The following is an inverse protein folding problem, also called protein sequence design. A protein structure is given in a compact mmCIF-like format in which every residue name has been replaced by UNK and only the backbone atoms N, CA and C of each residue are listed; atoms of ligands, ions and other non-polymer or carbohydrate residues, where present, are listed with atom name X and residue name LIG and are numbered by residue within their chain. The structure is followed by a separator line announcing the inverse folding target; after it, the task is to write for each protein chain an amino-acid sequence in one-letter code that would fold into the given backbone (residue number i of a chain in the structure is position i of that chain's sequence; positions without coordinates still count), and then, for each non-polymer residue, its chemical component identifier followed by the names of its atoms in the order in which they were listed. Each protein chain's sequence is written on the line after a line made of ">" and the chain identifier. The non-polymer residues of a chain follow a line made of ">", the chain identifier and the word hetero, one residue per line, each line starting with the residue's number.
data_IF_810465145406
#
_entry.id   IF_810465145406
#
_cell.length_a   1.000
_cell.length_b   1.000
_cell.length_c   1.000
_cell.angle_alpha   90.00
_cell.angle_beta   90.00
_cell.angle_gamma   90.00
#
_symmetry.space_group_name_H-M   'P 1'
#
loop_
_entity.id
_entity.type
_entity.pdbx_description
1 polymer ?
#
# COMPACT_ATOMS: atom_id res chain seq x y z
N UNK A 1 -13.94 22.64 -67.60
CA UNK A 1 -13.51 21.60 -66.69
C UNK A 1 -13.67 21.67 -65.19
N UNK A 2 -14.25 21.64 -64.37
CA UNK A 2 -14.82 21.81 -62.87
C UNK A 2 -14.20 20.99 -62.02
N UNK A 3 -12.74 22.00 -61.67
CA UNK A 3 -12.27 21.07 -60.54
C UNK A 3 -12.83 21.14 -59.58
N UNK A 4 -13.00 19.66 -59.03
CA UNK A 4 -13.23 19.30 -57.97
C UNK A 4 -12.80 19.41 -56.76
N UNK A 5 -12.72 20.52 -55.37
CA UNK A 5 -11.81 20.17 -54.09
C UNK A 5 -12.37 19.07 -53.54
N UNK A 6 -11.26 18.03 -53.79
CA UNK A 6 -11.38 16.73 -52.97
C UNK A 6 -10.86 17.53 -51.11
N UNK A 7 -11.52 17.53 -50.55
CA UNK A 7 -11.26 18.14 -48.94
C UNK A 7 -10.68 16.82 -47.63
N UNK A 8 -9.48 16.75 -48.01
CA UNK A 8 -9.02 15.49 -47.20
C UNK A 8 -9.62 15.79 -45.65
N UNK A 9 -10.35 15.46 -45.23
CA UNK A 9 -10.43 15.27 -43.59
C UNK A 9 -9.32 14.44 -42.97
N UNK A 10 -8.13 14.59 -42.85
CA UNK A 10 -6.69 14.16 -42.43
C UNK A 10 -7.56 14.38 -40.71
N UNK A 11 -8.09 13.05 -40.09
CA UNK A 11 -8.57 12.98 -38.74
C UNK A 11 -6.84 12.92 -37.77
N UNK A 12 -7.06 14.26 -37.13
CA UNK A 12 -6.50 14.68 -36.56
C UNK A 12 -5.92 13.75 -35.37
N UNK A 13 -5.03 13.02 -35.23
CA UNK A 13 -4.15 12.42 -34.47
C UNK A 13 -5.02 12.72 -33.27
N UNK A 14 -5.58 11.88 -32.24
CA UNK A 14 -6.31 12.39 -31.13
C UNK A 14 -4.75 12.58 -30.01
N UNK A 15 -4.62 13.47 -29.97
CA UNK A 15 -3.06 13.85 -28.60
C UNK A 15 -4.22 13.07 -27.02
N UNK A 16 -2.85 12.56 -26.47
CA UNK A 16 -3.37 12.13 -25.23
C UNK A 16 -4.18 12.85 -24.70
N UNK A 17 -5.23 12.50 -24.27
CA UNK A 17 -6.34 12.47 -22.83
C UNK A 17 -6.03 12.36 -21.36
N UNK A 18 -5.81 13.38 -20.34
CA UNK A 18 -5.40 12.54 -19.22
C UNK A 18 -6.98 11.88 -19.22
N UNK A 19 -6.76 10.78 -18.31
CA UNK A 19 -7.74 9.66 -18.16
C UNK A 19 -6.92 9.44 -16.51
N UNK A 20 -7.99 8.62 -15.45
CA UNK A 20 -7.50 8.22 -14.10
C UNK A 20 -8.85 7.25 -14.10
N UNK A 21 -8.57 7.34 -12.21
CA UNK A 21 -10.02 6.62 -11.21
C UNK A 21 -9.96 7.29 -9.86
N UNK A 22 -11.14 6.96 -9.79
CA UNK A 22 -11.22 7.73 -8.56
C UNK A 22 -12.01 6.83 -7.41
N UNK A 23 -11.58 6.48 -6.43
CA UNK A 23 -12.57 5.06 -5.44
C UNK A 23 -12.91 5.72 -3.92
N UNK A 24 -13.89 5.35 -3.84
CA UNK A 24 -14.36 6.26 -2.03
C UNK A 24 -14.92 4.60 -1.62
N UNK A 25 -14.25 4.28 -1.06
CA UNK A 25 -14.02 3.22 0.26
C UNK A 25 -14.59 3.24 1.77
N UNK A 26 -16.05 2.75 1.76
CA UNK A 26 -16.14 2.75 3.21
C UNK A 26 -15.91 1.48 3.80
N UNK A 27 -15.01 1.01 5.02
CA UNK A 27 -14.71 -0.55 5.47
C UNK A 27 -14.93 0.20 6.87
N UNK A 28 -15.47 -1.49 7.04
CA UNK A 28 -15.59 -1.29 8.63
C UNK A 28 -15.05 -2.72 9.33
N UNK A 29 -14.20 -2.60 10.47
CA UNK A 29 -13.66 -3.89 10.89
C UNK A 29 -14.20 -4.47 12.40
N UNK A 30 -15.22 -5.29 12.81
CA UNK A 30 -15.35 -5.79 13.66
C UNK A 30 -14.80 -6.59 14.73
N UNK A 31 -15.22 -7.09 15.78
CA UNK A 31 -14.65 -7.41 16.81
C UNK A 31 -13.47 -8.64 16.42
N UNK A 32 -12.83 -8.74 16.77
CA UNK A 32 -11.82 -9.56 17.01
C UNK A 32 -12.00 -11.07 17.66
N UNK A 33 -11.87 -12.11 17.13
CA UNK A 33 -12.37 -13.30 18.00
C UNK A 33 -11.59 -13.83 19.54
N UNK A 34 -12.48 -13.86 20.11
CA UNK A 34 -11.86 -14.03 21.08
C UNK A 34 -11.25 -12.79 21.78
N UNK A 35 -11.61 -12.06 21.94
CA UNK A 35 -11.12 -10.88 22.56
C UNK A 35 -10.52 -10.69 23.80
N UNK A 36 -11.67 -10.94 24.86
CA UNK A 36 -11.71 -11.24 26.81
C UNK A 36 -10.34 -11.81 26.52
N UNK A 37 -9.95 -12.78 25.91
CA UNK A 37 -8.68 -13.67 26.26
C UNK A 37 -7.33 -13.10 26.51
N UNK A 38 -7.03 -11.84 26.28
CA UNK A 38 -5.71 -11.66 26.10
C UNK A 38 -6.23 -9.86 26.42
N UNK A 39 -6.41 -9.69 27.68
CA UNK A 39 -6.60 -8.20 28.18
C UNK A 39 -6.20 -6.72 27.44
N UNK A 40 -6.34 -6.53 26.74
CA UNK A 40 -6.26 -4.88 26.34
C UNK A 40 -5.64 -5.13 24.66
N UNK A 41 -5.19 -6.14 24.15
CA UNK A 41 -3.76 -6.14 23.17
C UNK A 41 -4.23 -6.21 22.11
N UNK A 42 -5.79 -6.81 21.51
CA UNK A 42 -6.90 -6.53 20.46
C UNK A 42 -7.79 -5.45 20.58
N UNK A 43 -7.75 -5.39 21.58
CA UNK A 43 -9.08 -3.81 22.21
C UNK A 43 -8.98 -3.16 21.15
N UNK A 44 -7.80 -2.43 20.75
CA UNK A 44 -7.22 -1.10 19.99
C UNK A 44 -7.26 -1.24 18.45
N UNK A 45 -7.88 -2.84 18.32
CA UNK A 45 -7.94 -2.80 16.70
C UNK A 45 -9.33 -3.61 16.25
N UNK A 46 -10.47 -3.20 17.26
CA UNK A 46 -11.36 -3.96 17.21
C UNK A 46 -12.41 -2.29 17.09
N UNK A 47 -13.91 -2.91 16.32
CA UNK A 47 -14.92 -2.39 16.09
C UNK A 47 -14.26 -0.68 15.45
N UNK A 48 -13.74 -0.44 14.64
CA UNK A 48 -13.08 0.80 13.71
C UNK A 48 -13.99 0.54 12.71
N UNK A 49 -13.68 1.61 12.06
CA UNK A 49 -13.89 1.92 10.57
C UNK A 49 -12.93 2.67 9.97
N UNK A 50 -12.98 2.69 8.29
CA UNK A 50 -11.98 3.83 7.76
C UNK A 50 -12.59 4.28 6.18
N UNK A 51 -13.24 5.31 6.44
CA UNK A 51 -13.40 5.96 4.97
C UNK A 51 -11.79 6.47 4.12
N UNK A 52 -11.91 5.76 3.05
CA UNK A 52 -10.64 5.89 2.21
C UNK A 52 -11.33 6.71 0.89
N UNK A 53 -10.38 7.56 0.37
CA UNK A 53 -10.87 8.08 -1.14
C UNK A 53 -9.44 8.13 -1.38
N UNK A 54 -9.11 7.56 -2.71
CA UNK A 54 -8.06 7.02 -3.56
C UNK A 54 -8.24 7.12 -4.93
N UNK A 55 -6.98 7.24 -5.57
CA UNK A 55 -7.10 7.38 -6.78
C UNK A 55 -5.77 7.88 -7.68
N UNK A 56 -5.27 7.76 -9.36
CA UNK A 56 -4.55 8.09 -9.72
C UNK A 56 -5.35 8.53 -10.71
N UNK A 57 -4.49 9.98 -11.92
CA UNK A 57 -4.37 10.22 -12.49
C UNK A 57 -3.63 10.61 -13.51
N UNK A 58 -3.76 10.08 -14.81
CA UNK A 58 -2.39 10.60 -15.74
C UNK A 58 -2.73 12.02 -16.33
N UNK A 59 -1.75 12.66 -16.07
CA UNK A 59 -2.05 14.00 -16.55
C UNK A 59 -1.70 14.10 -18.45
N UNK A 60 -0.63 13.39 -18.52
CA UNK A 60 0.52 12.80 -19.60
C UNK A 60 0.73 11.51 -19.92
N UNK A 61 1.52 10.92 -21.02
CA UNK A 61 1.91 9.96 -21.18
C UNK A 61 3.09 9.21 -20.12
N UNK A 62 3.82 10.45 -19.90
CA UNK A 62 4.76 10.54 -18.97
C UNK A 62 4.72 11.03 -17.40
N UNK A 63 3.26 11.28 -16.96
CA UNK A 63 2.67 12.21 -15.86
C UNK A 63 1.67 11.61 -15.25
N UNK A 64 2.50 10.81 -14.08
CA UNK A 64 1.11 10.37 -13.00
C UNK A 64 1.04 11.03 -11.72
N UNK A 65 -0.04 10.92 -10.93
CA UNK A 65 -0.10 11.55 -10.17
C UNK A 65 -1.16 10.30 -9.39
N UNK A 66 -1.19 10.11 -8.36
CA UNK A 66 -1.54 9.26 -7.15
C UNK A 66 -1.66 9.81 -5.84
N UNK A 67 -2.94 9.34 -5.23
CA UNK A 67 -3.36 10.35 -4.05
C UNK A 67 -4.41 9.13 -3.32
N UNK A 68 -4.05 9.36 -1.47
CA UNK A 68 -5.09 8.48 -1.29
C UNK A 68 -5.71 9.31 0.32
N UNK A 69 -6.19 9.13 0.47
CA UNK A 69 -6.50 9.59 1.79
C UNK A 69 -7.66 9.08 2.84
N UNK A 70 -7.60 8.75 4.05
CA UNK A 70 -7.41 7.79 4.69
C UNK A 70 -8.20 8.59 6.03
N UNK A 71 -9.58 8.19 6.88
CA UNK A 71 -9.82 8.50 7.80
C UNK A 71 -10.49 7.62 8.90
N UNK A 72 -9.58 7.53 9.82
CA UNK A 72 -10.10 6.36 10.83
C UNK A 72 -10.87 6.74 11.80
N UNK A 73 -12.27 6.14 12.26
CA UNK A 73 -12.81 6.52 13.45
C UNK A 73 -13.42 5.37 14.33
N UNK A 74 -13.44 5.40 15.52
CA UNK A 74 -14.04 4.36 16.71
C UNK A 74 -15.41 4.01 16.15
N UNK A 75 -15.84 2.72 15.68
CA UNK A 75 -17.51 2.68 15.81
C UNK A 75 -17.98 2.53 17.10
N UNK A 76 -17.65 2.17 18.35
CA UNK A 76 -18.03 2.49 19.81
C UNK A 76 -17.75 2.79 20.86
N UNK A 77 -17.95 3.76 21.81
CA UNK A 77 -17.69 4.56 22.21
C UNK A 77 -16.90 3.51 23.81
N UNK A 78 -16.57 2.48 23.55
CA UNK A 78 -16.50 2.17 24.48
C UNK A 78 -14.75 2.97 25.39
N UNK A 79 -14.31 2.41 26.31
CA UNK A 79 -13.34 2.52 26.94
C UNK A 79 -11.64 1.50 26.31
N UNK A 80 -11.99 0.84 25.81
CA UNK A 80 -11.42 0.24 24.20
C UNK A 80 -11.65 0.19 22.86
N UNK A 81 -11.66 1.70 22.86
CA UNK A 81 -11.89 2.63 21.36
C UNK A 81 -10.23 2.40 20.99
N UNK A 82 -10.61 1.68 19.41
CA UNK A 82 -9.19 1.93 18.73
C UNK A 82 -7.95 2.50 18.64
N UNK A 83 -7.37 2.33 18.37
CA UNK A 83 -5.84 2.77 18.76
C UNK A 83 -5.91 3.65 17.09
N UNK A 84 -6.37 3.13 16.40
CA UNK A 84 -6.43 3.86 14.95
C UNK A 84 -7.95 5.02 15.09
N UNK A 85 -8.82 5.08 16.31
CA UNK A 85 -10.00 5.80 15.99
C UNK A 85 -9.58 6.92 15.98
N UNK A 86 -10.45 8.24 15.19
CA UNK A 86 -10.14 9.37 15.24
C UNK A 86 -8.71 10.07 14.00
N UNK A 87 -7.66 9.13 14.06
CA UNK A 87 -7.28 9.31 12.67
C UNK A 87 -6.94 9.82 11.65
N UNK A 88 -6.58 10.39 10.74
CA UNK A 88 -6.10 10.64 9.21
C UNK A 88 -4.77 10.20 9.00
N UNK A 89 -5.16 9.89 7.63
CA UNK A 89 -3.44 9.62 6.49
C UNK A 89 -3.36 10.43 5.13
N UNK A 90 -2.99 11.49 4.60
CA UNK A 90 -2.36 11.90 3.65
C UNK A 90 -1.70 11.24 2.80
N UNK A 91 -2.06 10.66 1.70
CA UNK A 91 -0.48 10.18 0.97
C UNK A 91 -0.63 11.01 -0.71
N UNK A 92 0.51 11.56 -1.30
CA UNK A 92 0.42 12.29 -2.67
C UNK A 92 1.32 11.47 -3.43
N UNK A 93 1.47 11.26 -4.72
CA UNK A 93 2.56 10.63 -4.99
C UNK A 93 2.60 11.32 -6.97
N UNK A 94 3.70 11.72 -6.84
CA UNK A 94 3.63 11.86 -8.09
C UNK A 94 4.77 10.89 -8.94
N UNK A 95 4.71 11.10 -10.31
CA UNK A 95 5.54 9.91 -10.85
C UNK A 95 5.90 11.00 -12.62
N UNK A 96 6.92 10.72 -12.95
CA UNK A 96 7.72 11.32 -14.28
C UNK A 96 7.90 9.72 -14.85
N UNK A 97 7.86 9.22 -16.02
CA UNK A 97 8.12 8.24 -16.45
C UNK A 97 9.44 8.69 -17.30
N UNK A 98 10.71 8.33 -17.54
CA UNK A 98 12.00 9.25 -18.30
C UNK A 98 12.16 8.29 -19.47
N UNK A 99 11.35 7.00 -19.52
CA UNK A 99 11.66 6.34 -20.70
C UNK A 99 12.47 5.14 -20.42
N UNK A 100 13.11 4.59 -20.94
CA UNK A 100 14.45 3.69 -21.27
C UNK A 100 15.39 4.34 -20.72
N UNK A 101 16.45 3.66 -20.03
CA UNK A 101 17.90 4.21 -20.42
C UNK A 101 19.00 3.80 -21.59
N UNK A 102 18.82 4.58 -22.29
CA UNK A 102 19.62 4.44 -23.64
C UNK A 102 19.13 3.36 -24.44
N UNK A 103 19.85 2.61 -25.01
CA UNK A 103 19.25 1.04 -25.63
C UNK A 103 18.66 0.06 -24.85
N UNK A 104 18.76 -0.11 -23.50
CA UNK A 104 18.57 -0.67 -22.40
C UNK A 104 16.87 -0.73 -22.11
N UNK A 105 16.39 -2.02 -22.05
CA UNK A 105 14.53 -2.28 -21.30
C UNK A 105 14.88 -1.93 -20.12
N UNK A 106 15.62 -1.10 -19.38
CA UNK A 106 15.46 -0.44 -18.02
C UNK A 106 14.90 0.24 -18.06
N UNK A 107 13.41 0.64 -17.33
CA UNK A 107 12.69 1.76 -16.96
C UNK A 107 12.75 2.61 -16.22
N UNK A 108 13.28 4.21 -16.58
CA UNK A 108 13.64 4.86 -15.67
C UNK A 108 12.13 5.69 -15.06
N UNK A 109 12.05 5.73 -13.80
CA UNK A 109 10.95 6.69 -13.24
C UNK A 109 11.15 7.48 -11.94
N UNK A 110 10.96 8.79 -11.39
CA UNK A 110 11.24 9.69 -10.72
C UNK A 110 10.07 9.30 -10.24
N UNK A 111 10.24 9.09 -8.56
CA UNK A 111 8.72 9.57 -7.72
C UNK A 111 8.96 10.55 -6.36
N UNK A 112 8.09 11.55 -6.65
CA UNK A 112 7.91 12.14 -5.22
C UNK A 112 6.99 11.94 -4.41
N UNK A 113 7.18 11.74 -3.40
CA UNK A 113 5.75 11.25 -2.24
C UNK A 113 5.56 12.75 -1.50
N UNK A 114 4.86 12.71 -0.95
CA UNK A 114 4.28 13.74 0.35
C UNK A 114 3.05 12.68 1.16
N UNK A 115 3.50 12.30 2.44
CA UNK A 115 2.51 11.31 3.25
C UNK A 115 2.55 12.33 4.69
N UNK A 116 1.09 12.16 4.84
CA UNK A 116 1.23 13.03 6.20
C UNK A 116 -0.01 11.69 7.16
N UNK A 117 1.20 10.63 7.84
CA UNK A 117 0.65 9.89 8.55
C UNK A 117 -0.20 10.37 10.31
N UNK A 118 -1.05 8.48 10.37
CA UNK A 118 -2.01 8.33 11.15
C UNK A 118 -0.97 9.06 12.68
N UNK A 119 0.28 8.82 12.58
CA UNK A 119 0.85 9.03 13.67
C UNK A 119 1.49 10.55 14.13
N UNK A 120 0.98 11.36 13.55
CA UNK A 120 1.58 12.60 12.98
C UNK A 120 2.79 13.08 12.90
N UNK A 121 3.38 11.61 12.25
CA UNK A 121 4.36 12.44 11.38
C UNK A 121 4.56 12.59 9.99
N UNK A 122 5.10 13.52 9.51
CA UNK A 122 5.31 14.32 8.05
C UNK A 122 5.91 13.31 7.17
N UNK A 123 6.50 13.45 6.30
CA UNK A 123 7.53 12.72 5.34
C UNK A 123 7.71 13.57 3.58
N UNK A 124 8.41 13.87 2.92
CA UNK A 124 8.78 13.87 1.76
C UNK A 124 9.90 13.14 1.17
N UNK A 125 9.51 12.24 0.39
CA UNK A 125 10.49 11.52 -0.42
C UNK A 125 10.83 11.68 -2.02
N UNK A 126 12.04 11.51 -2.19
CA UNK A 126 12.35 11.33 -3.42
C UNK A 126 12.77 9.95 -3.54
N UNK A 127 12.37 9.45 -4.50
CA UNK A 127 12.78 7.76 -5.79
C UNK A 127 13.64 7.98 -6.62
N UNK A 128 14.52 6.85 -7.36
CA UNK A 128 15.15 6.98 -8.28
C UNK A 128 14.46 5.44 -8.69
N UNK A 129 13.40 5.24 -9.42
CA UNK A 129 12.93 3.78 -9.84
C UNK A 129 13.55 3.18 -11.27
N UNK A 130 14.38 2.25 -10.69
CA UNK A 130 15.02 1.87 -12.17
C UNK A 130 14.16 0.05 -12.50
N UNK A 131 13.58 -0.21 -13.55
CA UNK A 131 12.45 -1.33 -13.25
C UNK A 131 12.99 -2.09 -14.33
N UNK A 132 13.56 -3.26 -13.96
CA UNK A 132 13.91 -4.25 -15.22
C UNK A 132 13.26 -5.44 -14.95
N UNK A 133 12.11 -5.65 -14.84
CA UNK A 133 10.97 -6.42 -15.23
C UNK A 133 11.05 -7.36 -16.51
N UNK A 134 11.34 -6.53 -18.25
CA UNK A 134 11.51 -7.04 -18.80
C UNK A 134 13.21 -7.51 -18.96
N UNK A 135 14.04 -7.83 -18.09
CA UNK A 135 14.86 -8.94 -17.97
C UNK A 135 14.58 -10.60 -17.14
N UNK A 136 13.53 -9.99 -16.71
CA UNK A 136 13.20 -11.26 -15.47
C UNK A 136 12.61 -12.67 -15.93
N UNK A 137 11.97 -13.09 -15.63
CA UNK A 137 10.66 -14.04 -15.68
C UNK A 137 9.46 -13.94 -17.01
N UNK A 138 9.22 -14.60 -17.66
CA UNK A 138 8.28 -14.46 -18.92
C UNK A 138 8.41 -15.76 -19.53
N UNK A 139 7.31 -16.44 -18.59
CA UNK A 139 7.18 -17.66 -18.97
C UNK A 139 5.51 -18.20 -18.50
N UNK A 140 5.03 -19.14 -19.03
CA UNK A 140 3.65 -19.39 -18.70
C UNK A 140 3.25 -19.67 -16.91
N UNK A 141 4.27 -20.09 -16.61
CA UNK A 141 4.47 -20.25 -14.95
C UNK A 141 4.61 -18.91 -14.26
N UNK A 142 5.49 -18.29 -14.80
CA UNK A 142 6.24 -16.94 -14.08
C UNK A 142 5.98 -16.10 -14.94
N UNK A 143 4.81 -14.92 -14.74
CA UNK A 143 5.67 -13.15 -15.44
C UNK A 143 6.03 -12.25 -14.55
N UNK A 144 7.16 -11.68 -14.50
CA UNK A 144 7.26 -10.80 -13.88
C UNK A 144 6.86 -9.60 -14.38
N UNK A 145 6.23 -8.75 -13.48
CA UNK A 145 5.75 -7.18 -14.31
C UNK A 145 6.23 -6.03 -13.80
N UNK A 146 6.52 -6.76 -12.48
CA UNK A 146 7.72 -5.36 -11.30
C UNK A 146 9.15 -5.58 -11.04
N UNK A 147 10.05 -5.50 -11.40
CA UNK A 147 10.96 -5.44 -11.05
C UNK A 147 12.29 -4.33 -10.83
N UNK A 148 11.75 -3.59 -9.51
CA UNK A 148 12.13 -2.20 -9.29
C UNK A 148 13.50 -2.50 -8.31
N UNK A 149 14.52 -1.62 -8.57
CA UNK A 149 15.42 -0.72 -7.75
C UNK A 149 15.45 0.29 -7.89
N UNK A 150 15.27 0.94 -6.52
CA UNK A 150 14.64 2.24 -5.77
C UNK A 150 15.58 2.78 -5.12
N UNK A 151 17.38 3.34 -5.44
CA UNK A 151 17.58 4.95 -4.29
C UNK A 151 16.58 5.56 -4.13
N UNK A 152 16.47 6.33 -2.75
CA UNK A 152 15.77 7.03 -2.39
C UNK A 152 16.18 7.94 -1.01
N UNK A 153 15.87 8.64 -0.94
CA UNK A 153 15.70 9.69 0.07
C UNK A 153 14.80 10.37 0.52
N UNK A 154 14.35 10.05 2.52
CA UNK A 154 13.34 11.02 2.71
C UNK A 154 13.28 11.56 3.86
N UNK A 155 13.10 13.21 4.24
CA UNK A 155 12.71 13.99 5.13
C UNK A 155 11.31 13.75 6.16
N UNK A 156 11.45 12.87 7.42
CA UNK A 156 10.71 12.87 8.00
C UNK A 156 10.74 13.93 9.00
N UNK A 157 9.91 14.19 9.44
CA UNK A 157 9.38 15.59 10.58
C UNK A 157 7.88 14.84 11.43
N UNK A 158 7.83 15.44 12.60
CA UNK A 158 6.86 15.37 13.70
C UNK A 158 5.99 16.52 13.58
N UNK A 159 5.01 16.60 13.14
CA UNK A 159 3.63 18.00 13.53
C UNK A 159 4.36 19.36 14.59
N UNK A 160 4.61 18.58 15.78
CA UNK A 160 4.79 19.66 17.03
C UNK A 160 6.62 19.70 17.62
N UNK A 161 7.30 19.06 16.46
CA UNK A 161 8.30 19.12 17.23
C UNK A 161 9.35 19.69 15.89
N UNK A 162 11.04 19.88 16.93
CA UNK A 162 11.75 19.85 15.91
C UNK A 162 12.95 18.67 15.61
N UNK A 163 12.07 17.98 16.45
CA UNK A 163 13.38 16.52 15.90
C UNK A 163 12.71 16.01 14.35
N UNK A 164 13.46 15.68 13.46
CA UNK A 164 13.89 14.97 12.29
C UNK A 164 14.11 13.85 12.32
N UNK A 165 14.18 12.75 10.74
CA UNK A 165 14.96 11.75 10.61
C UNK A 165 15.30 12.17 9.07
N UNK A 166 16.78 11.94 8.47
CA UNK A 166 17.13 11.81 7.13
C UNK A 166 17.13 10.55 7.10
N UNK A 167 16.43 9.54 5.87
CA UNK A 167 16.87 8.18 5.78
C UNK A 167 17.12 8.34 4.08
N UNK A 168 18.54 7.48 3.88
CA UNK A 168 18.68 7.09 2.65
C UNK A 168 18.67 5.72 2.58
N UNK A 169 18.34 5.16 1.81
CA UNK A 169 18.07 3.70 1.31
C UNK A 169 18.04 3.21 -0.41
N UNK A 170 18.10 1.82 0.04
CA UNK A 170 17.74 1.35 -1.39
C UNK A 170 16.68 0.51 -1.29
N UNK A 171 15.43 0.24 -1.98
CA UNK A 171 14.37 -0.68 -1.98
C UNK A 171 14.19 -1.22 -3.48
N UNK A 172 13.77 -2.47 -3.03
CA UNK A 172 13.20 -3.54 -3.92
C UNK A 172 11.84 -4.06 -3.75
N UNK A 173 11.43 -3.66 -5.16
CA UNK A 173 9.67 -4.08 -5.51
C UNK A 173 9.95 -5.19 -6.54
N UNK A 174 8.93 -6.08 -6.14
CA UNK A 174 8.66 -7.19 -7.29
C UNK A 174 7.44 -7.22 -7.18
N UNK A 175 6.98 -7.67 -8.55
CA UNK A 175 5.60 -8.39 -8.94
C UNK A 175 5.52 -9.46 -9.68
N UNK A 176 4.83 -10.66 -9.36
CA UNK A 176 4.75 -11.75 -10.73
C UNK A 176 3.44 -12.14 -10.42
N UNK A 177 2.93 -12.32 -12.09
CA UNK A 177 1.89 -13.32 -12.12
C UNK A 177 1.83 -14.37 -11.99
N UNK A 178 1.18 -15.46 -11.70
CA UNK A 178 1.22 -16.80 -11.47
C UNK A 178 -0.09 -17.40 -11.77
N UNK A 179 -0.22 -18.48 -12.96
CA UNK A 179 -1.10 -19.27 -12.52
C UNK A 179 -2.55 -19.31 -12.42
N UNK A 180 -3.83 -19.19 -12.67
CA UNK A 180 -4.72 -19.65 -12.14
C UNK A 180 -5.16 -18.11 -11.26
N UNK A 181 -4.73 -16.82 -11.85
CA UNK A 181 -5.16 -15.51 -11.30
C UNK A 181 -4.56 -15.25 -9.59
N UNK A 182 -3.25 -16.03 -9.92
CA UNK A 182 -2.60 -15.72 -8.70
C UNK A 182 -1.60 -14.34 -8.64
N UNK A 183 -1.33 -13.52 -7.87
CA UNK A 183 -0.06 -13.18 -8.09
C UNK A 183 0.86 -13.06 -7.11
N UNK A 184 2.27 -13.17 -6.68
CA UNK A 184 3.26 -12.79 -5.73
C UNK A 184 4.02 -11.54 -6.01
N UNK A 185 4.12 -10.73 -4.36
CA UNK A 185 5.08 -9.74 -4.43
C UNK A 185 5.50 -10.11 -2.92
N UNK A 186 6.72 -9.40 -3.55
CA UNK A 186 7.82 -9.07 -2.25
C UNK A 186 8.67 -8.25 -2.35
N UNK A 187 8.66 -7.35 -1.37
CA UNK A 187 9.07 -5.61 -1.25
C UNK A 187 10.61 -5.95 0.06
N UNK A 188 11.56 -5.63 -0.47
CA UNK A 188 12.70 -5.42 0.37
C UNK A 188 12.62 -3.72 0.71
N UNK A 189 12.96 -3.20 1.98
CA UNK A 189 12.92 -1.96 2.57
C UNK A 189 14.65 -1.54 2.85
N UNK A 190 15.26 -1.13 1.96
CA UNK A 190 16.60 -0.55 3.53
C UNK A 190 16.83 0.76 3.64
N UNK A 191 16.92 1.06 5.41
CA UNK A 191 16.69 2.47 5.49
C UNK A 191 18.03 2.44 6.35
N UNK A 192 19.20 3.51 6.23
CA UNK A 192 19.83 4.35 7.28
C UNK A 192 19.17 5.30 7.42
N UNK A 193 19.11 5.52 8.80
CA UNK A 193 18.38 6.93 9.99
C UNK A 193 19.51 8.16 9.71
N UNK A 194 19.07 8.71 10.23
CA UNK A 194 20.25 9.85 10.76
C UNK A 194 19.31 10.96 11.44
N UNK A 195 19.14 10.59 12.62
CA UNK A 195 18.12 11.56 13.92
C UNK A 195 18.89 12.65 13.97
N UNK A 196 17.89 14.00 13.73
CA UNK A 196 18.28 14.80 14.27
C UNK A 196 17.43 15.50 15.62
N UNK A 197 18.42 16.20 16.13
CA UNK A 197 17.14 17.05 17.10
C UNK A 197 16.92 15.98 18.03
N UNK A 198 16.63 15.60 19.03
CA UNK A 198 15.53 15.06 20.12
C UNK A 198 15.16 13.82 19.28
N UNK A 199 15.16 13.68 17.75
CA UNK A 199 14.94 12.00 17.19
C UNK A 199 16.00 11.05 17.71
N UNK A 200 17.21 11.30 18.09
CA UNK A 200 17.63 10.17 18.90
C UNK A 200 16.92 8.95 19.20
N UNK A 201 17.49 7.85 19.29
CA UNK A 201 16.94 6.58 19.74
C UNK A 201 17.78 6.50 21.14
N UNK A 202 16.67 5.84 21.81
CA UNK A 202 17.13 5.55 22.94
C UNK A 202 17.77 3.76 23.44
N UNK A 203 18.66 3.09 23.49
CA UNK A 203 18.91 1.88 23.30
C UNK A 203 20.07 1.57 25.05
N UNK A 204 20.20 0.11 25.10
CA UNK A 204 20.29 -0.22 26.42
C UNK A 204 21.88 0.86 26.38
N UNK A 205 22.76 0.88 25.16
CA UNK A 205 24.27 1.21 25.31
C UNK A 205 24.15 3.04 25.25
N UNK A 206 22.80 3.36 24.92
CA UNK A 206 22.68 4.96 25.62
C UNK A 206 22.03 5.52 24.13
N UNK A 207 22.83 6.92 24.28
CA UNK A 207 21.57 7.68 22.89
C UNK A 207 22.00 7.05 21.07
N UNK A 208 21.56 7.07 20.68
CA UNK A 208 22.19 7.01 18.98
C UNK A 208 21.30 7.86 18.53
N UNK A 209 22.08 8.61 17.09
CA UNK A 209 21.63 9.38 16.57
C UNK A 209 21.90 8.67 14.75
N UNK A 210 22.31 7.80 14.64
CA UNK A 210 22.16 7.12 13.33
C UNK A 210 21.32 5.27 13.81
N UNK A 211 20.93 4.34 12.53
CA UNK A 211 20.06 3.26 12.69
C UNK A 211 20.11 2.92 11.32
N UNK A 212 20.33 1.34 11.23
CA UNK A 212 19.99 1.03 10.17
C UNK A 212 19.02 -0.39 10.17
N UNK A 213 18.05 0.08 9.26
CA UNK A 213 16.79 -1.02 9.32
C UNK A 213 16.70 -1.31 7.73
N UNK A 214 15.61 -3.17 8.09
CA UNK A 214 15.41 -3.64 6.82
C UNK A 214 14.00 -4.12 7.25
N UNK A 215 13.35 -3.36 6.22
CA UNK A 215 11.61 -4.05 6.05
C UNK A 215 11.67 -5.32 5.23
N UNK A 216 10.67 -6.28 5.21
CA UNK A 216 10.32 -6.80 4.34
C UNK A 216 8.99 -7.07 4.41
N UNK A 217 8.31 -7.33 3.32
CA UNK A 217 6.95 -7.84 2.79
C UNK A 217 6.95 -8.77 1.84
N UNK A 218 5.87 -9.73 2.09
CA UNK A 218 5.49 -11.01 1.19
C UNK A 218 4.11 -11.27 0.95
N UNK A 219 3.30 -10.79 -0.12
CA UNK A 219 1.93 -11.12 -0.72
C UNK A 219 1.60 -11.95 -1.34
N UNK A 220 0.89 -12.65 -1.24
CA UNK A 220 0.30 -13.36 -2.16
C UNK A 220 -1.45 -13.02 -2.84
N UNK A 221 -1.72 -12.82 -3.80
CA UNK A 221 -3.10 -12.55 -4.15
C UNK A 221 -4.21 -13.63 -5.15
N UNK A 222 -5.26 -13.45 -4.84
CA UNK A 222 -6.53 -13.79 -6.39
C UNK A 222 -7.54 -13.30 -6.29
N UNK A 223 -7.67 -12.89 -7.39
CA UNK A 223 -9.24 -12.41 -7.75
C UNK A 223 -9.47 -13.76 -8.75
N UNK A 224 -10.83 -14.06 -8.12
CA UNK A 224 -11.38 -15.59 -9.21
C UNK A 224 -12.61 -14.80 -9.18
N UNK A 225 -13.19 -14.81 -10.63
CA UNK A 225 -14.77 -14.63 -10.72
C UNK A 225 -15.66 -15.71 -10.88
N UNK A 226 -16.57 -15.37 -9.91
CA UNK A 226 -17.74 -16.48 -9.93
C UNK A 226 -18.88 -16.60 -10.44
N UNK A 227 -19.56 -15.11 -10.69
CA UNK A 227 -20.26 -14.99 -11.41
C UNK A 227 -20.59 -14.17 -11.83
N UNK A 228 -21.26 -13.55 -13.43
CA UNK A 228 -21.16 -12.69 -14.47
C UNK A 228 -22.78 -12.65 -15.06
N UNK A 229 -23.80 -11.94 -14.98
CA UNK A 229 -24.66 -11.42 -15.69
C UNK A 229 -25.07 -10.32 -15.64
N UNK A 230 -25.25 -9.56 -16.83
CA UNK A 230 -25.28 -8.61 -17.06
C UNK A 230 -24.13 -7.07 -16.87
N UNK A 231 -24.58 -6.27 -15.97
CA UNK A 231 -23.94 -5.79 -14.86
C UNK A 231 -23.66 -5.95 -13.57
N UNK A 232 -24.40 -7.74 -13.33
CA UNK A 232 -23.78 -7.65 -12.08
C UNK A 232 -22.41 -8.84 -12.54
N UNK A 233 -21.55 -8.55 -11.27
CA UNK A 233 -20.33 -9.84 -11.28
C UNK A 233 -20.00 -9.56 -9.41
N UNK A 234 -19.89 -11.56 -9.13
CA UNK A 234 -19.73 -11.75 -8.24
C UNK A 234 -18.03 -12.50 -7.94
N UNK A 235 -17.01 -11.99 -7.29
CA UNK A 235 -15.84 -12.52 -7.37
C UNK A 235 -15.67 -12.70 -5.87
N UNK A 236 -14.70 -13.90 -6.05
CA UNK A 236 -13.91 -14.17 -5.03
C UNK A 236 -12.39 -13.26 -4.75
N UNK A 237 -11.66 -12.39 -3.94
CA UNK A 237 -10.72 -12.11 -3.70
C UNK A 237 -9.98 -12.91 -2.77
N UNK A 238 -8.72 -12.90 -2.66
CA UNK A 238 -8.35 -13.35 -1.59
C UNK A 238 -7.08 -12.64 -1.73
N UNK A 239 -6.28 -11.96 -0.46
CA UNK A 239 -4.68 -11.35 -0.22
C UNK A 239 -4.74 -11.85 1.15
N UNK A 240 -3.00 -12.19 1.31
CA UNK A 240 -2.75 -13.07 2.66
C UNK A 240 -1.30 -12.76 2.29
N UNK A 241 -0.37 -13.05 3.17
CA UNK A 241 1.24 -12.92 3.37
C UNK A 241 1.77 -13.26 4.72
N UNK A 242 2.75 -12.06 4.75
CA UNK A 242 3.79 -11.51 5.88
C UNK A 242 3.59 -10.32 5.40
N UNK A 243 3.02 -9.77 6.66
CA UNK A 243 3.05 -8.10 6.42
C UNK A 243 4.35 -7.72 7.62
N UNK A 244 5.09 -7.04 7.00
CA UNK A 244 6.25 -6.35 7.17
C UNK A 244 7.20 -7.28 8.85
N UNK A 245 7.99 -8.07 8.39
CA UNK A 245 9.35 -8.08 8.84
C UNK A 245 10.20 -6.59 9.38
N UNK A 246 10.91 -6.64 9.99
CA UNK A 246 11.47 -5.54 10.56
C UNK A 246 13.02 -5.91 11.18
N UNK A 247 14.02 -6.12 10.71
CA UNK A 247 15.44 -5.95 11.44
C UNK A 247 15.79 -4.65 11.76
N UNK A 248 16.40 -4.27 13.20
CA UNK A 248 16.68 -3.24 13.15
C UNK A 248 18.65 -3.13 13.63
N UNK A 249 19.10 -2.72 13.52
CA UNK A 249 21.00 -3.20 14.25
C UNK A 249 21.12 -2.33 15.18
N UNK A 250 20.61 -1.29 16.48
CA UNK A 250 20.20 -0.62 17.19
C UNK A 250 18.84 -1.33 18.20
N UNK A 251 19.23 -1.94 19.27
CA UNK A 251 18.25 -2.63 19.93
C UNK A 251 17.73 -0.93 20.71
N UNK A 252 16.06 -0.88 20.47
CA UNK A 252 15.78 -0.13 21.67
C UNK A 252 15.67 -0.45 23.02
N UNK A 253 15.81 0.37 23.88
CA UNK A 253 15.71 -0.03 25.20
C UNK A 253 14.18 0.26 25.59
N UNK A 254 13.37 -1.09 26.31
CA UNK A 254 12.69 -1.31 26.67
C UNK A 254 11.94 -1.97 26.10
N UNK A 255 12.52 -2.64 24.85
CA UNK A 255 11.32 -3.70 23.67
C UNK A 255 12.68 -4.48 24.06
N UNK A 256 11.31 -5.62 23.96
CA UNK A 256 11.72 -7.34 23.75
C UNK A 256 11.97 -7.71 22.95
N UNK A 257 13.25 -8.15 22.35
CA UNK A 257 14.24 -8.48 21.55
C UNK A 257 14.14 -7.32 20.10
N UNK A 258 14.51 -6.32 20.77
CA UNK A 258 14.46 -5.02 19.70
C UNK A 258 15.80 -5.52 18.26
N UNK A 259 16.40 -6.65 18.07
CA UNK A 259 17.14 -6.80 17.10
C UNK A 259 15.97 -7.20 15.62
N UNK A 260 14.88 -7.74 15.98
CA UNK A 260 14.35 -8.08 14.75
C UNK A 260 13.16 -8.11 15.56
N UNK A 261 11.87 -7.40 14.41
CA UNK A 261 10.35 -7.46 15.07
C UNK A 261 9.91 -8.57 14.33
N UNK A 262 8.84 -8.59 15.28
CA UNK A 262 7.48 -9.33 15.06
C UNK A 262 7.25 -9.51 13.62
N UNK A 263 6.81 -10.61 13.65
CA UNK A 263 5.91 -10.54 11.69
C UNK A 263 4.45 -10.94 12.40
N UNK A 264 3.92 -10.41 10.99
CA UNK A 264 2.35 -11.15 11.00
C UNK A 264 2.06 -11.20 9.75
N UNK A 265 1.79 -12.48 9.81
CA UNK A 265 0.98 -13.79 8.86
C UNK A 265 -0.86 -12.89 9.04
N UNK A 266 -1.14 -13.23 7.91
CA UNK A 266 -2.30 -13.29 7.83
C UNK A 266 -3.34 -13.73 6.21
N UNK A 267 -4.30 -13.95 6.57
CA UNK A 267 -5.19 -14.26 5.10
C UNK A 267 -6.90 -13.45 5.04
N UNK A 268 -7.20 -13.15 4.09
CA UNK A 268 -8.08 -12.42 4.56
C UNK A 268 -8.76 -12.48 2.81
N UNK A 269 -9.62 -13.45 2.85
CA UNK A 269 -10.96 -14.13 1.80
C UNK A 269 -12.11 -13.10 2.17
N UNK A 270 -12.35 -12.73 1.02
CA UNK A 270 -13.63 -11.84 0.79
C UNK A 270 -14.40 -12.26 -0.41
N UNK A 271 -15.93 -11.81 -0.48
CA UNK A 271 -16.94 -11.98 -1.69
C UNK A 271 -17.45 -11.02 -1.95
N UNK A 272 -17.10 -10.21 -3.03
CA UNK A 272 -17.73 -9.26 -3.26
C UNK A 272 -18.86 -9.31 -4.31
N UNK A 273 -19.62 -8.47 -4.31
CA UNK A 273 -20.46 -7.86 -5.43
C UNK A 273 -20.19 -7.07 -6.17
N UNK A 274 -20.23 -6.97 -7.45
CA UNK A 274 -19.62 -5.63 -7.96
C UNK A 274 -21.50 -5.30 -9.07
N UNK A 275 -21.68 -4.22 -8.99
CA UNK A 275 -22.67 -3.25 -10.07
C UNK A 275 -21.97 -2.38 -11.01
N UNK A 276 -21.83 -2.38 -12.58
CA UNK A 276 -21.66 -1.20 -13.29
C UNK A 276 -23.02 -0.70 -13.56
N UNK A 277 -22.51 0.47 -12.85
CA UNK A 277 -23.76 1.30 -12.73
C UNK A 277 -23.94 2.38 -14.41
N UNK A 278 -22.47 2.45 -14.65
CA UNK A 278 -22.50 3.09 -16.30
C UNK A 278 -21.39 2.57 -16.95
N UNK A 279 -20.99 2.86 -17.77
CA UNK A 279 -19.56 2.16 -18.81
C UNK A 279 -18.73 2.68 -17.21
N UNK A 280 -18.45 3.85 -17.13
CA UNK A 280 -17.59 4.53 -15.88
C UNK A 280 -17.40 4.40 -14.60
N UNK A 281 -18.51 3.83 -14.13
CA UNK A 281 -18.99 3.39 -12.81
C UNK A 281 -19.40 2.51 -12.52
N UNK A 282 -18.72 2.04 -11.11
CA UNK A 282 -19.14 1.18 -10.25
C UNK A 282 -18.94 0.74 -9.23
N UNK A 283 -20.14 0.56 -8.75
CA UNK A 283 -20.07 0.10 -7.33
C UNK A 283 -20.13 -0.90 -6.04
N UNK A 284 -19.98 -1.32 -5.34
CA UNK A 284 -19.36 -2.54 -4.58
C UNK A 284 -19.64 -2.44 -3.28
N UNK A 285 -19.45 -4.03 -3.13
CA UNK A 285 -20.04 -4.50 -1.65
C UNK A 285 -19.35 -5.92 -1.13
N UNK A 286 -18.27 -5.79 -0.14
CA UNK A 286 -17.90 -6.72 -0.04
C UNK A 286 -17.88 -7.41 1.33
N UNK A 287 -17.96 -8.52 1.97
CA UNK A 287 -17.82 -8.89 3.38
C UNK A 287 -16.59 -10.34 2.96
N UNK A 288 -15.86 -10.11 4.41
CA UNK A 288 -15.06 -11.37 4.47
C UNK A 288 -14.28 -11.24 5.99
N UNK A 289 -13.67 -12.01 5.94
CA UNK A 289 -12.93 -11.93 7.80
C UNK A 289 -11.36 -11.92 7.14
N UNK A 290 -10.21 -11.38 8.16
CA UNK A 290 -9.15 -11.36 8.17
C UNK A 290 -8.61 -12.47 9.26
N UNK A 291 -7.63 -13.40 9.26
CA UNK A 291 -7.36 -14.35 9.79
C UNK A 291 -5.81 -13.90 9.82
N UNK A 292 -5.32 -13.83 11.29
CA UNK A 292 -4.31 -12.91 11.54
C UNK A 292 -3.87 -13.97 12.65
N UNK A 293 -2.13 -13.60 12.83
CA UNK A 293 -1.21 -13.71 14.72
C UNK A 293 -1.50 -12.31 14.95
N UNK A 294 -2.50 -11.80 16.13
CA UNK A 294 -2.82 -10.69 16.35
C UNK A 294 -1.35 -10.05 17.70
N UNK A 295 -1.23 -11.31 18.39
CA UNK A 295 0.10 -11.25 19.47
C UNK A 295 1.40 -11.04 18.66
N UNK A 296 1.62 -9.85 18.74
CA UNK A 296 3.13 -9.36 18.23
C UNK A 296 4.09 -9.10 19.46
N UNK A 297 3.58 -8.89 20.55
CA UNK A 297 4.75 -9.41 21.55
C UNK A 297 5.37 -10.62 21.44
N UNK A 298 5.00 -11.33 21.20
CA UNK A 298 6.12 -12.60 21.01
C UNK A 298 6.46 -12.67 19.75
N UNK A 299 7.63 -12.43 19.43
CA UNK A 299 8.65 -12.96 19.01
C UNK A 299 8.76 -14.27 17.96
N UNK A 300 8.84 -14.33 16.71
CA UNK A 300 8.57 -15.56 15.99
C UNK A 300 7.49 -16.82 16.29
N UNK A 301 6.31 -15.98 16.52
CA UNK A 301 5.07 -17.07 16.69
C UNK A 301 4.42 -16.41 16.26
N UNK A 302 3.54 -17.67 15.50
CA UNK A 302 2.66 -17.70 14.70
C UNK A 302 1.28 -17.99 16.03
N UNK A 303 1.45 -16.98 16.98
CA UNK A 303 0.53 -18.02 17.98
C UNK A 303 -0.79 -16.78 17.88
N UNK A 304 -1.71 -17.07 18.36
CA UNK A 304 -3.21 -15.95 18.81
C UNK A 304 -3.08 -15.67 17.58
N UNK A 305 -3.94 -16.90 16.82
CA UNK A 305 -4.79 -16.58 15.65
C UNK A 305 -6.17 -16.13 15.92
N UNK A 306 -6.68 -15.82 15.38
CA UNK A 306 -7.95 -14.79 15.62
C UNK A 306 -8.71 -14.61 14.18
N UNK A 307 -9.96 -14.64 14.14
CA UNK A 307 -10.64 -14.27 12.64
C UNK A 307 -11.00 -12.52 13.19
N UNK A 308 -11.15 -11.47 12.58
CA UNK A 308 -11.87 -10.19 12.65
C UNK A 308 -12.54 -9.91 11.32
N UNK A 309 -14.10 -10.11 11.36
CA UNK A 309 -14.54 -9.54 10.35
C UNK A 309 -14.59 -8.45 9.63
N UNK A 310 -14.91 -8.51 8.28
CA UNK A 310 -15.10 -6.92 8.13
C UNK A 310 -16.11 -6.98 6.56
N UNK A 311 -16.71 -5.75 6.26
CA UNK A 311 -17.36 -5.56 5.44
C UNK A 311 -16.84 -4.30 5.27
N UNK A 312 -17.15 -3.90 3.66
CA UNK A 312 -16.98 -2.79 2.73
C UNK A 312 -18.01 -2.69 1.72
N UNK A 313 -17.77 -1.32 1.35
CA UNK A 313 -18.76 -0.75 0.15
C UNK A 313 -18.24 0.74 -0.28
N UNK A 314 -18.41 0.71 -1.43
CA UNK A 314 -17.69 1.50 -2.31
C UNK A 314 -18.08 2.27 -3.68
N UNK A 315 -17.45 2.54 -4.54
CA UNK A 315 -17.70 3.16 -5.96
C UNK A 315 -15.91 3.48 -6.58
N UNK A 316 -16.10 3.16 -7.62
CA UNK A 316 -15.13 3.55 -8.78
C UNK A 316 -15.21 4.09 -9.75
N UNK A 317 -14.98 5.20 -10.03
CA UNK A 317 -15.08 5.80 -11.29
C UNK A 317 -13.98 6.05 -12.12
N UNK A 318 -14.47 5.83 -13.59
CA UNK A 318 -12.74 6.44 -14.47
C UNK A 318 -13.47 7.03 -15.52
N UNK A 319 -12.53 7.82 -15.89
CA UNK A 319 -12.40 9.00 -17.10
C UNK A 319 -11.47 9.28 -18.00
#
# INVERSE_FOLDING_TARGET
>A
IVEKEVIVYRDKEEGFRPNGYVDLQYRWYGETENQEAHENEWATQDNYSRLQLSGAINMTEKQKLEYRIRNWNSVESSDNASVKGDSKEVRLRYFYNHGNLGDSKVNYTSRIQYRDKADETQDLEYMAKFNFADYMFNTDLVKTTDFTVAPRYAYVWGENSSAYDNQVGVDLYTMHELPWGFSFEFNLYTTQHFFGERAEILTEDGKEDKNFTIDMEAYIYNTTNLYTNGNVSVDFNFEGGYDQYNWSKEKIYGETNADHSKYSLYALPTIQLNYQATPNLTTYVAAGAEYRNWNKEHESCASDWRWQPTVFAGFKTTF
#
